data_IF_900053344371
#
_entry.id   IF_900053344371
#
_cell.length_a   1.000
_cell.length_b   1.000
_cell.length_c   1.000
_cell.angle_alpha   90.00
_cell.angle_beta   90.00
_cell.angle_gamma   90.00
#
_symmetry.space_group_name_H-M   'P 1'
#
loop_
_entity.id
_entity.type
_entity.pdbx_description
1 polymer ?
#
# COMPACT_ATOMS: atom_id res chain seq x y z
N UNK A 1 2.52 37.62 -5.44
CA UNK A 1 2.67 36.55 -5.57
C UNK A 1 1.61 35.79 -6.28
N UNK A 2 0.32 36.04 -6.51
CA UNK A 2 -0.58 35.32 -7.17
C UNK A 2 -0.26 34.54 -8.66
N UNK A 3 0.07 36.48 -9.87
CA UNK A 3 0.33 36.10 -10.85
C UNK A 3 0.94 34.86 -11.44
N UNK A 4 2.01 34.67 -10.64
CA UNK A 4 3.59 33.76 -10.68
C UNK A 4 3.00 32.08 -10.61
N UNK A 5 2.17 32.01 -9.53
CA UNK A 5 1.26 30.94 -8.89
C UNK A 5 0.41 30.17 -10.46
N UNK A 6 -0.49 30.95 -10.92
CA UNK A 6 -1.17 30.79 -11.36
C UNK A 6 -0.91 30.25 -12.72
N UNK A 7 -0.18 30.03 -13.64
CA UNK A 7 0.62 29.36 -14.84
C UNK A 7 1.13 28.20 -14.51
N UNK A 8 1.58 28.05 -13.71
CA UNK A 8 2.17 26.62 -12.73
C UNK A 8 0.99 25.61 -12.43
N UNK A 9 -0.05 26.54 -11.63
CA UNK A 9 -1.07 25.55 -11.37
C UNK A 9 -2.16 24.76 -12.64
N UNK A 10 -2.25 26.15 -13.29
CA UNK A 10 -2.73 25.78 -14.47
C UNK A 10 -2.09 24.49 -15.55
N UNK A 11 -0.57 24.95 -15.55
CA UNK A 11 0.36 23.70 -15.87
C UNK A 11 0.09 22.16 -15.33
N UNK A 12 -0.24 22.63 -14.39
CA UNK A 12 -0.39 21.19 -13.68
C UNK A 12 -1.37 20.45 -13.11
N UNK A 13 -2.44 21.09 -13.36
CA UNK A 13 -4.04 20.67 -13.86
C UNK A 13 -4.12 20.47 -15.37
N UNK A 14 -4.16 20.76 -16.06
CA UNK A 14 -4.15 20.76 -17.34
C UNK A 14 -2.73 19.13 -17.60
N UNK A 15 -2.11 18.99 -17.42
CA UNK A 15 -1.36 17.96 -17.34
C UNK A 15 -2.09 16.62 -16.48
N UNK A 16 -2.66 16.95 -15.56
CA UNK A 16 -3.22 15.79 -14.32
C UNK A 16 -4.51 15.82 -15.28
N UNK A 17 -5.25 16.47 -15.65
CA UNK A 17 -6.45 16.47 -15.41
C UNK A 17 -6.80 15.83 -17.45
N UNK A 18 -6.32 16.09 -18.14
CA UNK A 18 -6.40 16.00 -19.07
C UNK A 18 -6.43 14.33 -19.70
N UNK A 19 -4.89 13.52 -19.31
CA UNK A 19 -5.24 12.21 -19.37
C UNK A 19 -5.94 11.56 -19.26
N UNK A 20 -6.14 12.02 -17.49
CA UNK A 20 -7.59 11.54 -16.77
C UNK A 20 -8.88 11.75 -17.42
N UNK A 21 -8.80 12.68 -17.53
CA UNK A 21 -10.76 12.64 -18.92
C UNK A 21 -10.73 12.22 -19.84
N UNK A 22 -9.28 11.69 -20.64
CA UNK A 22 -9.37 10.61 -21.90
C UNK A 22 -9.03 9.59 -21.18
N UNK A 23 -8.71 9.12 -20.53
CA UNK A 23 -8.61 7.65 -19.62
C UNK A 23 -10.23 7.56 -19.41
N UNK A 24 -11.16 8.32 -18.80
CA UNK A 24 -12.31 8.21 -18.27
C UNK A 24 -12.99 8.08 -19.69
N UNK A 25 -13.31 9.18 -20.17
CA UNK A 25 -13.94 8.88 -21.72
C UNK A 25 -13.58 7.53 -22.66
N UNK A 26 -12.38 7.21 -22.73
CA UNK A 26 -11.74 6.12 -23.25
C UNK A 26 -12.75 5.06 -22.60
N UNK A 27 -12.51 4.91 -21.32
CA UNK A 27 -13.47 3.69 -20.46
C UNK A 27 -15.25 3.69 -20.92
N UNK A 28 -15.86 4.63 -21.17
CA UNK A 28 -17.13 5.03 -21.28
C UNK A 28 -17.39 4.86 -23.20
N UNK A 29 -16.18 4.83 -24.04
CA UNK A 29 -16.56 5.03 -25.09
C UNK A 29 -16.18 3.16 -25.55
N UNK A 30 -17.17 2.26 -25.74
CA UNK A 30 -16.98 1.16 -26.15
C UNK A 30 -18.12 1.21 -27.30
N UNK A 31 -17.57 0.84 -28.70
CA UNK A 31 -18.34 1.00 -29.63
C UNK A 31 -18.84 2.05 -30.15
N UNK A 32 -18.03 3.68 -29.88
CA UNK A 32 -18.23 4.55 -30.72
C UNK A 32 -19.62 5.16 -29.60
N UNK A 33 -20.31 4.91 -28.83
CA UNK A 33 -21.26 5.11 -28.23
C UNK A 33 -20.78 5.55 -26.96
N UNK A 34 -21.24 6.30 -25.83
CA UNK A 34 -21.07 6.38 -24.50
C UNK A 34 -21.71 5.31 -24.09
N UNK A 35 -21.44 4.32 -23.06
CA UNK A 35 -22.17 3.11 -22.42
C UNK A 35 -21.53 2.65 -21.72
N UNK A 36 -22.03 2.28 -20.40
CA UNK A 36 -21.40 1.62 -19.56
C UNK A 36 -21.42 0.05 -19.21
N UNK A 37 -21.83 -0.55 -20.82
CA UNK A 37 -21.85 -1.83 -21.16
C UNK A 37 -20.53 -2.45 -20.94
N UNK A 38 -19.39 -1.68 -21.35
CA UNK A 38 -17.87 -2.37 -21.12
C UNK A 38 -17.46 -3.00 -19.47
N UNK A 39 -18.17 -1.96 -18.31
CA UNK A 39 -18.34 -2.13 -17.08
C UNK A 39 -18.97 -3.28 -16.70
N UNK A 40 -20.02 -3.38 -17.33
CA UNK A 40 -21.41 -4.22 -17.28
C UNK A 40 -20.41 -5.90 -17.51
N UNK A 41 -19.65 -5.76 -18.50
CA UNK A 41 -19.97 -6.87 -19.23
C UNK A 41 -18.18 -7.99 -18.61
N UNK A 42 -17.15 -6.26 -17.79
CA UNK A 42 -16.48 -6.67 -17.40
C UNK A 42 -16.58 -7.44 -15.71
N UNK A 43 -17.45 -7.08 -15.10
CA UNK A 43 -17.85 -7.31 -13.80
C UNK A 43 -18.41 -8.65 -14.09
N UNK A 44 -19.42 -8.95 -15.42
CA UNK A 44 -20.32 -9.69 -15.70
C UNK A 44 -19.33 -11.17 -15.55
N UNK A 45 -18.31 -11.33 -16.01
CA UNK A 45 -17.23 -12.42 -15.75
C UNK A 45 -16.39 -12.06 -14.42
N UNK A 46 -16.69 -13.47 -14.29
CA UNK A 46 -16.41 -14.58 -13.22
C UNK A 46 -14.53 -13.72 -12.80
N UNK A 47 -14.16 -14.54 -14.05
CA UNK A 47 -12.45 -14.11 -14.20
C UNK A 47 -11.95 -12.69 -13.58
N UNK A 48 -12.73 -11.45 -14.50
CA UNK A 48 -12.29 -10.56 -13.77
C UNK A 48 -12.62 -9.81 -12.32
N UNK A 49 -14.17 -10.63 -12.01
CA UNK A 49 -14.21 -10.17 -10.61
C UNK A 49 -13.24 -10.65 -10.01
N UNK A 50 -13.03 -12.22 -10.05
CA UNK A 50 -11.66 -12.53 -9.08
C UNK A 50 -10.32 -11.65 -9.18
N UNK A 51 -9.78 -11.58 -10.50
CA UNK A 51 -9.43 -10.13 -10.17
C UNK A 51 -8.91 -9.07 -9.72
N UNK A 52 -10.21 -8.22 -9.24
CA UNK A 52 -10.56 -7.56 -8.80
C UNK A 52 -10.37 -7.82 -7.41
N UNK A 53 -10.87 -8.88 -6.64
CA UNK A 53 -11.06 -9.44 -5.36
C UNK A 53 -9.92 -9.79 -5.01
N UNK A 54 -8.89 -10.37 -5.85
CA UNK A 54 -7.30 -10.41 -5.96
C UNK A 54 -6.37 -9.42 -5.40
N UNK A 55 -7.04 -8.55 -6.31
CA UNK A 55 -6.20 -7.26 -5.89
C UNK A 55 -6.39 -6.42 -4.75
N UNK A 56 -7.75 -6.09 -4.31
CA UNK A 56 -8.47 -5.80 -2.92
C UNK A 56 -7.56 -6.66 -2.18
N UNK A 57 -7.61 -8.11 -1.89
CA UNK A 57 -7.02 -8.55 -1.12
C UNK A 57 -5.63 -8.74 -0.67
N UNK A 58 -4.75 -8.47 -1.67
CA UNK A 58 -3.49 -8.85 -1.81
C UNK A 58 -3.12 -7.11 -1.01
N UNK A 59 -3.96 -5.74 -1.45
CA UNK A 59 -3.73 -4.36 -1.34
C UNK A 59 -4.03 -4.20 0.58
N UNK A 60 -4.83 -4.68 0.81
CA UNK A 60 -5.58 -4.93 2.18
C UNK A 60 -4.61 -6.00 2.86
N UNK A 61 -4.04 -7.39 2.71
CA UNK A 61 -3.28 -8.54 3.46
C UNK A 61 -1.91 -7.52 3.54
N UNK A 62 -1.29 -6.77 2.38
CA UNK A 62 -0.26 -6.10 2.40
C UNK A 62 -0.17 -4.73 3.59
N UNK A 63 -0.89 -4.03 3.04
CA UNK A 63 -1.48 -2.91 4.36
C UNK A 63 -1.57 -3.39 5.71
N UNK A 64 -2.51 -4.22 6.21
CA UNK A 64 -2.45 -4.64 7.45
C UNK A 64 -1.43 -5.31 8.12
N UNK A 65 -0.82 -6.04 7.39
CA UNK A 65 0.61 -6.71 7.86
C UNK A 65 1.61 -5.02 7.74
N UNK A 66 2.16 -4.37 6.61
CA UNK A 66 2.85 -2.96 7.10
C UNK A 66 1.95 -2.25 8.56
N UNK A 67 1.01 -2.42 8.89
CA UNK A 67 0.17 -1.98 10.18
C UNK A 67 0.55 -2.16 10.99
N UNK A 68 0.76 -3.57 10.99
CA UNK A 68 1.55 -4.48 12.01
C UNK A 68 2.64 -4.18 12.89
N UNK A 69 3.36 -4.62 11.78
CA UNK A 69 4.84 -4.60 11.71
C UNK A 69 5.06 -2.81 11.97
N UNK A 70 4.77 -1.97 11.13
CA UNK A 70 4.78 -0.76 11.32
C UNK A 70 4.64 0.09 12.25
N UNK A 71 3.62 -0.11 13.26
CA UNK A 71 3.26 0.63 13.74
C UNK A 71 3.99 0.69 15.70
N UNK A 72 4.65 -0.85 16.13
CA UNK A 72 5.29 -0.88 16.54
C UNK A 72 6.57 -0.20 16.84
N UNK A 73 7.40 -0.32 15.17
CA UNK A 73 8.77 0.11 14.95
C UNK A 73 8.65 1.27 15.01
N UNK A 74 7.25 2.56 14.34
CA UNK A 74 7.09 4.00 14.54
C UNK A 74 6.92 4.07 15.82
N UNK A 75 6.57 3.87 16.92
CA UNK A 75 6.43 3.73 18.32
C UNK A 75 7.86 3.85 19.01
N UNK A 76 8.77 2.68 18.53
CA UNK A 76 9.47 2.47 19.22
C UNK A 76 10.75 4.06 18.24
N UNK A 77 10.48 4.21 17.15
CA UNK A 77 11.34 5.57 16.95
C UNK A 77 11.20 6.68 17.39
N UNK A 78 9.46 7.15 17.39
CA UNK A 78 9.11 8.08 18.30
C UNK A 78 9.55 8.36 19.66
N UNK A 79 9.80 7.68 20.70
CA UNK A 79 10.19 7.42 22.00
C UNK A 79 11.63 7.10 21.76
N UNK A 80 12.68 6.86 20.70
CA UNK A 80 13.83 6.68 20.88
C UNK A 80 14.58 8.41 20.41
N UNK A 81 15.93 8.46 21.09
CA UNK A 81 16.40 9.50 21.44
C UNK A 81 17.97 9.20 20.47
N UNK A 82 18.36 10.57 20.33
CA UNK A 82 19.99 10.39 19.75
C UNK A 82 20.23 9.79 18.49
N UNK A 83 21.45 8.65 19.00
CA UNK A 83 21.79 7.79 17.93
C UNK A 83 21.10 6.91 17.40
N UNK A 84 20.30 6.48 18.52
CA UNK A 84 19.31 5.31 18.35
C UNK A 84 18.01 6.02 17.06
N UNK A 85 17.76 6.71 17.54
CA UNK A 85 16.98 7.33 16.66
C UNK A 85 17.68 7.80 15.18
N UNK A 86 18.17 8.05 15.17
CA UNK A 86 19.13 8.47 13.81
C UNK A 86 19.32 6.79 13.43
N UNK A 87 19.67 5.88 13.86
CA UNK A 87 20.04 4.53 13.60
C UNK A 87 18.73 3.86 12.57
N UNK A 88 17.46 4.23 13.38
CA UNK A 88 16.02 3.95 13.08
C UNK A 88 15.97 4.23 11.55
N UNK A 89 15.85 5.49 11.88
CA UNK A 89 15.96 6.64 10.39
C UNK A 89 16.84 6.11 9.38
N UNK A 90 18.02 6.38 9.51
CA UNK A 90 19.10 4.98 8.52
C UNK A 90 18.59 3.57 8.32
N UNK A 91 18.15 2.73 9.27
CA UNK A 91 17.21 1.71 8.58
C UNK A 91 16.15 1.55 7.88
N UNK A 92 15.50 2.19 8.16
CA UNK A 92 14.30 2.76 7.28
C UNK A 92 14.60 3.35 6.24
N UNK A 93 15.61 4.31 5.59
CA UNK A 93 15.03 4.97 4.91
C UNK A 93 16.05 4.63 4.05
N UNK A 94 17.48 3.69 4.40
CA UNK A 94 18.44 3.81 3.38
C UNK A 94 18.39 2.16 2.43
N UNK A 95 17.30 1.51 2.97
CA UNK A 95 16.81 0.90 1.63
C UNK A 95 16.05 1.39 0.28
N UNK A 96 15.59 2.57 0.93
CA UNK A 96 14.80 3.31 -0.21
C UNK A 96 15.73 4.54 -1.13
N UNK A 97 16.82 4.00 -1.21
CA UNK A 97 18.11 3.90 -2.14
C UNK A 97 18.25 3.48 -3.02
N UNK A 98 17.92 2.08 -3.11
CA UNK A 98 17.99 1.52 -3.88
C UNK A 98 16.99 1.08 -4.44
N UNK A 99 17.16 1.03 -6.21
CA UNK A 99 16.41 0.44 -6.96
C UNK A 99 14.93 -0.23 -6.32
N UNK A 100 13.63 -0.38 -7.14
CA UNK A 100 12.95 -1.55 -6.53
C UNK A 100 13.03 -2.30 -7.25
N UNK A 101 13.46 -2.76 -8.60
CA UNK A 101 13.90 -3.88 -9.38
C UNK A 101 15.04 -4.73 -8.36
N UNK A 102 16.12 -4.16 -8.39
CA UNK A 102 17.28 -4.61 -6.97
C UNK A 102 16.61 -5.24 -5.83
N UNK A 103 15.53 -4.30 -5.09
CA UNK A 103 14.87 -5.03 -4.25
C UNK A 103 14.14 -5.95 -4.36
N UNK A 104 13.44 -6.23 -5.50
CA UNK A 104 12.71 -7.49 -6.35
C UNK A 104 13.24 -8.90 -6.41
N UNK A 105 14.09 -8.24 -7.03
CA UNK A 105 15.06 -9.67 -7.61
C UNK A 105 16.11 -10.14 -6.43
N UNK A 106 16.17 -9.30 -5.34
CA UNK A 106 16.64 -9.62 -3.82
C UNK A 106 15.62 -10.22 -3.13
N UNK A 107 14.26 -9.87 -3.08
CA UNK A 107 13.65 -10.56 -2.86
C UNK A 107 12.82 -12.59 -3.57
N UNK A 108 13.35 -12.70 -4.83
CA UNK A 108 13.14 -13.99 -5.68
C UNK A 108 14.23 -14.40 -5.13
N UNK A 109 15.24 -13.80 -4.03
CA UNK A 109 16.34 -15.42 -4.28
C UNK A 109 16.07 -15.51 -2.72
N UNK A 110 15.62 -14.69 -2.28
CA UNK A 110 15.17 -14.88 -0.58
C UNK A 110 13.90 -15.67 -0.69
N UNK A 111 13.13 -15.39 -1.05
CA UNK A 111 12.25 -16.83 -1.51
C UNK A 111 12.18 -18.20 -2.16
N UNK A 112 13.10 -17.79 -2.72
CA UNK A 112 13.67 -18.79 -3.66
C UNK A 112 13.63 -20.69 -3.00
N UNK A 113 13.22 -21.62 -3.84
CA UNK A 113 13.38 -22.95 -2.86
C UNK A 113 14.49 -23.27 -2.24
N UNK A 114 16.04 -22.69 -2.52
CA UNK A 114 17.18 -22.90 -1.84
C UNK A 114 17.64 -21.37 -1.24
N UNK A 115 16.55 -20.40 -1.02
CA UNK A 115 16.39 -19.45 -0.40
C UNK A 115 17.38 -19.38 1.27
N UNK A 116 18.00 -18.26 1.47
CA UNK A 116 17.79 -18.19 2.74
C UNK A 116 16.87 -18.20 3.64
N UNK A 117 15.91 -17.54 3.91
CA UNK A 117 14.20 -18.23 4.43
C UNK A 117 14.26 -19.99 4.52
N UNK A 118 14.13 -20.63 3.35
CA UNK A 118 14.00 -22.01 3.40
C UNK A 118 15.06 -22.70 4.41
N UNK A 119 16.05 -21.93 4.09
CA UNK A 119 17.49 -22.76 4.96
C UNK A 119 17.12 -22.17 6.63
N UNK A 120 17.00 -21.13 6.86
CA UNK A 120 16.36 -20.82 7.92
C UNK A 120 15.06 -21.40 8.88
N UNK A 121 14.14 -21.79 7.87
CA UNK A 121 12.99 -22.43 8.16
C UNK A 121 13.15 -24.36 8.39
N UNK A 122 14.36 -24.77 7.72
CA UNK A 122 15.03 -26.06 8.11
C UNK A 122 15.91 -26.39 9.10
N UNK A 123 16.83 -24.94 9.14
CA UNK A 123 17.68 -25.08 10.76
C UNK A 123 16.94 -25.14 11.81
N UNK A 124 15.76 -24.52 11.75
CA UNK A 124 14.76 -24.14 12.65
C UNK A 124 13.82 -25.36 13.11
N UNK A 125 13.87 -26.69 12.31
CA UNK A 125 12.95 -27.52 12.46
C UNK A 125 11.81 -26.96 12.18
N UNK A 126 11.41 -26.15 11.62
CA UNK A 126 9.64 -25.27 11.33
C UNK A 126 9.76 -26.65 9.75
N UNK A 127 10.28 -26.82 9.21
CA UNK A 127 10.08 -27.71 7.80
C UNK A 127 10.85 -28.46 8.06
N UNK A 128 10.36 -29.66 7.27
CA UNK A 128 10.78 -30.98 6.61
C UNK A 128 11.91 -30.83 5.23
N UNK A 129 10.76 -29.91 4.33
CA UNK A 129 11.20 -29.81 3.39
C UNK A 129 10.56 -28.62 2.91
N UNK A 130 11.74 -27.88 1.54
CA UNK A 130 11.82 -26.17 1.68
C UNK A 130 10.14 -25.90 0.88
N UNK A 131 9.81 -25.24 1.62
CA UNK A 131 8.19 -24.95 1.38
C UNK A 131 7.90 -23.49 0.01
N UNK A 132 7.14 -23.85 -0.69
CA UNK A 132 7.28 -23.04 -2.20
C UNK A 132 6.66 -21.58 -1.33
N UNK A 133 7.24 -20.98 -1.43
CA UNK A 133 7.04 -19.06 -0.93
C UNK A 133 7.05 -18.39 -2.04
N UNK A 134 8.06 -18.22 -3.16
CA UNK A 134 8.22 -17.71 -4.29
C UNK A 134 7.13 -18.27 -5.05
N UNK A 135 6.25 -17.43 -6.07
CA UNK A 135 4.92 -17.26 -6.99
C UNK A 135 3.47 -17.93 -6.07
N UNK A 136 3.43 -17.44 -5.04
CA UNK A 136 2.79 -17.50 -3.59
C UNK A 136 2.06 -15.84 -3.45
N UNK A 137 0.92 -16.21 -2.74
CA UNK A 137 0.32 -14.46 -2.70
C UNK A 137 1.34 -14.20 -1.06
N UNK A 138 1.64 -15.04 0.04
CA UNK A 138 2.71 -15.01 1.05
C UNK A 138 3.60 -14.06 0.74
N UNK A 139 4.49 -14.74 -0.41
CA UNK A 139 5.44 -14.22 -0.80
C UNK A 139 5.73 -12.51 -1.25
N UNK A 140 4.31 -12.39 -2.53
CA UNK A 140 3.97 -11.18 -2.66
C UNK A 140 3.81 -10.74 -1.53
N UNK A 141 3.33 -11.00 -0.63
CA UNK A 141 2.93 -9.60 0.55
C UNK A 141 4.07 -9.61 1.31
N UNK A 142 4.90 -10.80 1.49
CA UNK A 142 6.31 -10.50 2.34
C UNK A 142 6.97 -9.39 1.85
N UNK A 143 7.18 -9.46 0.44
CA UNK A 143 8.03 -8.82 -0.22
C UNK A 143 7.59 -7.31 -0.47
N UNK A 144 6.00 -7.03 -0.81
CA UNK A 144 5.83 -5.94 -0.49
C UNK A 144 5.54 -5.18 0.72
N UNK A 145 5.40 -5.69 2.12
CA UNK A 145 5.48 -5.12 3.24
C UNK A 145 6.60 -4.65 3.56
N UNK A 146 8.02 -5.30 3.09
CA UNK A 146 9.33 -4.99 3.46
C UNK A 146 9.55 -3.54 2.53
N UNK A 147 9.09 -4.01 1.61
CA UNK A 147 9.19 -2.63 0.40
C UNK A 147 8.52 -1.28 0.88
N UNK A 148 7.18 -1.23 1.05
CA UNK A 148 6.29 -0.32 1.88
C UNK A 148 6.51 0.01 3.37
N UNK A 149 6.89 -0.68 4.14
CA UNK A 149 6.87 0.00 5.58
C UNK A 149 7.15 1.06 5.81
N UNK A 150 8.22 1.96 4.91
CA UNK A 150 8.25 3.36 5.02
C UNK A 150 7.08 4.20 4.81
N UNK A 151 6.38 3.94 4.01
CA UNK A 151 5.12 4.42 3.82
C UNK A 151 4.21 4.65 5.04
N UNK A 152 4.27 2.93 5.36
CA UNK A 152 3.25 3.33 6.64
C UNK A 152 3.72 3.90 8.00
N UNK A 153 5.01 3.79 8.28
CA UNK A 153 5.87 4.20 9.61
C UNK A 153 5.95 5.42 9.40
N UNK A 154 6.61 6.17 8.49
CA UNK A 154 6.92 7.51 8.74
C UNK A 154 4.85 9.08 8.59
N UNK A 155 3.95 8.18 8.34
CA UNK A 155 2.85 9.04 8.85
C UNK A 155 2.52 8.62 10.65
N UNK A 156 2.85 7.79 10.75
CA UNK A 156 2.65 7.38 11.88
C UNK A 156 3.79 7.87 12.96
N UNK A 157 4.66 7.50 12.23
CA UNK A 157 6.03 8.77 13.33
C UNK A 157 5.32 10.29 13.41
N UNK A 158 5.04 10.60 12.73
CA UNK A 158 5.10 12.04 12.59
C UNK A 158 3.48 12.29 13.64
N UNK A 159 2.79 11.53 13.49
CA UNK A 159 1.52 11.47 14.37
C UNK A 159 2.22 11.53 16.06
N UNK A 160 2.84 10.33 16.02
CA UNK A 160 2.95 10.03 17.37
C UNK A 160 4.05 10.81 17.92
N UNK A 161 4.90 11.88 17.35
CA UNK A 161 5.77 12.58 17.67
C UNK A 161 4.94 13.88 18.26
N UNK A 162 3.73 14.28 17.74
CA UNK A 162 2.89 14.93 18.51
C UNK A 162 2.11 15.20 19.63
N UNK A 163 2.20 13.79 20.60
CA UNK A 163 1.56 13.25 21.16
C UNK A 163 2.92 13.77 22.69
N UNK A 164 2.04 14.52 23.16
CA UNK A 164 2.41 15.32 24.09
C UNK A 164 3.26 13.76 25.60
N UNK A 165 4.23 13.97 25.88
CA UNK A 165 4.83 12.67 27.29
C UNK A 165 4.14 12.74 28.22
N UNK A 166 3.50 14.14 28.70
CA UNK A 166 2.52 14.28 29.76
C UNK A 166 1.03 13.18 29.65
N UNK A 167 0.32 13.06 28.82
CA UNK A 167 -0.71 12.43 28.74
C UNK A 167 -0.50 10.90 29.30
N UNK A 168 0.49 10.70 28.95
CA UNK A 168 1.25 8.99 29.39
C UNK A 168 1.52 8.71 30.91
N UNK A 169 2.10 9.96 31.29
CA UNK A 169 2.30 10.17 32.90
C UNK A 169 1.26 10.87 33.30
N UNK A 170 0.56 11.66 33.22
CA UNK A 170 -1.07 11.93 33.47
C UNK A 170 -1.86 10.10 33.63
N UNK A 171 -2.15 9.74 32.70
CA UNK A 171 -2.36 8.96 32.71
C UNK A 171 -2.16 7.60 34.31
N UNK A 172 -0.95 7.63 34.15
CA UNK A 172 -0.05 6.71 34.84
C UNK A 172 -0.27 7.19 36.48
N UNK A 173 -0.38 8.40 36.88
CA UNK A 173 -0.48 9.17 38.37
C UNK A 173 -2.21 8.75 38.37
N UNK A 174 -3.21 8.37 37.13
CA UNK A 174 -4.53 7.66 37.65
C UNK A 174 -4.48 5.78 37.99
N UNK A 175 -3.66 5.65 37.63
CA UNK A 175 -3.54 4.07 38.28
C UNK A 175 -3.65 3.58 36.49
N UNK A 176 -3.64 4.08 35.41
CA UNK A 176 -3.74 3.29 34.21
C UNK A 176 -2.76 2.42 34.35
N UNK A 177 -2.62 1.05 33.77
CA UNK A 177 -1.78 0.62 33.39
C UNK A 177 -1.17 0.83 31.93
N UNK A 178 -0.02 -0.04 31.55
CA UNK A 178 0.80 -0.06 30.50
C UNK A 178 -0.15 -0.68 29.31
N UNK A 179 -1.04 -1.43 29.17
CA UNK A 179 -1.81 -1.86 28.55
C UNK A 179 -2.98 -1.06 27.92
N UNK A 180 -3.69 -0.42 29.14
CA UNK A 180 -5.13 0.67 29.31
C UNK A 180 -4.75 1.57 28.47
N UNK A 181 -3.21 2.22 28.60
CA UNK A 181 -2.98 3.28 28.39
C UNK A 181 -2.38 3.27 26.63
N UNK A 182 -1.89 1.77 26.27
CA UNK A 182 -1.60 1.67 24.68
C UNK A 182 -3.32 1.62 24.13
N UNK A 183 -4.42 1.05 24.38
CA UNK A 183 -5.44 0.79 23.89
C UNK A 183 -6.01 2.41 23.89
N UNK A 184 -6.00 3.24 25.01
CA UNK A 184 -7.03 3.80 25.32
C UNK A 184 -6.35 5.61 25.16
N UNK A 185 -5.29 5.37 24.74
CA UNK A 185 -4.35 6.78 24.68
C UNK A 185 -3.62 6.72 23.70
N UNK A 186 -2.47 6.03 23.85
CA UNK A 186 -1.63 5.64 22.17
C UNK A 186 -2.24 5.19 21.02
N UNK A 187 -3.19 4.32 20.77
CA UNK A 187 -3.86 3.90 19.87
C UNK A 187 -4.91 4.84 19.01
N UNK A 188 -5.97 5.00 19.89
CA UNK A 188 -6.11 6.05 19.30
C UNK A 188 -6.10 7.86 18.80
N UNK A 189 -4.77 8.24 19.65
CA UNK A 189 -4.54 8.77 19.33
C UNK A 189 -3.22 9.21 18.02
N UNK A 190 -2.66 7.64 17.41
CA UNK A 190 -1.97 7.49 16.51
C UNK A 190 -2.90 7.47 15.22
N UNK A 191 -4.30 7.03 15.43
CA UNK A 191 -5.62 6.82 14.33
C UNK A 191 -4.96 7.52 13.05
N UNK A 192 -4.93 8.90 13.18
CA UNK A 192 -4.60 9.27 11.86
C UNK A 192 -3.44 9.21 10.86
N UNK A 193 -2.04 8.92 11.45
CA UNK A 193 -1.17 8.68 11.17
C UNK A 193 -1.34 7.11 10.77
N UNK A 194 -1.79 5.93 11.04
CA UNK A 194 -2.35 5.04 10.88
C UNK A 194 -3.18 4.77 9.36
N UNK A 195 -4.52 5.55 9.56
CA UNK A 195 -5.29 5.70 8.25
C UNK A 195 -4.48 6.40 7.09
N UNK A 196 -3.42 7.23 7.26
CA UNK A 196 -2.75 7.99 6.36
C UNK A 196 -2.09 6.75 5.67
N UNK A 197 -1.04 6.13 7.00
CA UNK A 197 -0.14 5.14 6.28
C UNK A 197 -0.76 4.14 5.50
N UNK A 198 -1.90 3.63 5.99
CA UNK A 198 -2.65 2.49 4.85
C UNK A 198 -3.57 2.55 4.03
N UNK A 199 -4.23 4.25 3.86
CA UNK A 199 -4.50 4.41 2.27
C UNK A 199 -3.43 4.64 1.34
N UNK A 200 -1.88 5.27 2.15
CA UNK A 200 -0.35 5.19 1.08
C UNK A 200 -0.17 3.64 0.57
N UNK A 201 0.20 3.22 1.42
CA UNK A 201 0.52 1.51 1.80
C UNK A 201 -1.09 0.66 0.57
N UNK A 202 -2.21 0.69 0.50
CA UNK A 202 -3.49 0.22 0.30
C UNK A 202 -2.85 0.81 -1.70
N UNK A 203 -3.11 2.24 -1.76
CA UNK A 203 -3.09 2.56 -3.23
C UNK A 203 -1.79 2.13 -3.63
N UNK A 204 -0.66 2.39 -3.29
CA UNK A 204 0.41 1.98 -4.01
C UNK A 204 0.59 0.53 -4.42
N UNK A 205 0.17 -0.63 -3.71
CA UNK A 205 -0.23 -1.76 -3.67
C UNK A 205 -0.95 -2.01 -4.72
N UNK A 206 -1.97 -1.58 -4.70
CA UNK A 206 -3.01 -1.71 -5.40
C UNK A 206 -2.94 -1.59 -7.05
N UNK A 207 -2.02 -0.41 -7.30
CA UNK A 207 -1.25 0.10 -8.35
C UNK A 207 0.07 -0.53 -8.64
N UNK A 208 0.76 -1.64 -8.06
CA UNK A 208 1.97 -1.99 -7.94
C UNK A 208 2.09 -3.24 -9.41
N UNK A 209 2.83 -3.34 -10.01
CA UNK A 209 2.93 -4.03 -11.11
C UNK A 209 4.28 -5.02 -10.91
N UNK A 210 5.43 -4.33 -10.40
CA UNK A 210 6.31 -5.21 -11.23
C UNK A 210 6.96 -5.85 -9.63
N UNK A 211 6.55 -5.78 -8.73
CA UNK A 211 6.49 -6.94 -7.68
C UNK A 211 5.76 -7.94 -7.79
N UNK A 212 4.25 -8.11 -8.34
CA UNK A 212 3.58 -9.07 -8.79
C UNK A 212 4.02 -9.89 -9.85
N UNK A 213 4.17 -9.07 -10.55
CA UNK A 213 5.54 -9.62 -12.19
C UNK A 213 6.39 -10.45 -11.55
N UNK A 214 7.26 -10.22 -10.65
CA UNK A 214 8.71 -10.76 -10.18
C UNK A 214 8.30 -12.03 -9.25
N UNK A 215 7.01 -11.66 -8.33
CA UNK A 215 7.09 -12.48 -6.90
C UNK A 215 5.89 -13.42 -6.75
N UNK A 216 5.00 -13.15 -7.78
CA UNK A 216 3.57 -13.92 -7.84
C UNK A 216 3.80 -14.38 -9.11
N UNK A 217 4.33 -14.47 -10.23
CA UNK A 217 4.35 -14.78 -11.28
C UNK A 217 3.20 -14.53 -12.46
N UNK A 218 2.60 -15.21 -13.68
CA UNK A 218 1.76 -15.31 -14.30
C UNK A 218 0.75 -15.78 -13.51
N UNK A 219 0.50 -16.50 -12.97
CA UNK A 219 -0.84 -17.28 -12.35
C UNK A 219 -1.58 -16.13 -10.95
N UNK A 220 -0.94 -15.09 -10.28
CA UNK A 220 -1.30 -14.23 -9.87
C UNK A 220 -2.13 -13.10 -10.79
N UNK A 221 -3.28 -12.68 -10.95
CA UNK A 221 -3.78 -11.90 -11.70
C UNK A 221 -4.25 -10.85 -10.90
N UNK A 222 -3.69 -9.74 -10.98
CA UNK A 222 -4.26 -8.26 -10.44
C UNK A 222 -4.55 -7.42 -11.72
N UNK A 223 -5.22 -6.32 -11.31
CA UNK A 223 -6.07 -5.17 -11.79
C UNK A 223 -4.73 -4.65 -12.35
N UNK A 224 -3.51 -4.15 -12.20
CA UNK A 224 -2.28 -3.63 -12.31
C UNK A 224 -1.66 -3.90 -13.78
N UNK A 225 -1.64 -5.77 -13.74
CA UNK A 225 -1.40 -6.66 -14.46
C UNK A 225 -2.26 -6.74 -15.93
N UNK A 226 -3.49 -6.76 -15.20
CA UNK A 226 -4.46 -6.79 -16.69
C UNK A 226 -4.56 -5.92 -17.41
N UNK A 227 -4.40 -4.14 -16.50
CA UNK A 227 -4.06 -3.10 -17.24
C UNK A 227 -3.18 -2.47 -18.75
N UNK A 228 -1.91 -3.54 -18.08
CA UNK A 228 -0.89 -3.68 -19.04
C UNK A 228 -1.06 -4.43 -20.02
N UNK A 229 -1.79 -5.61 -19.34
CA UNK A 229 -1.45 -6.88 -20.56
C UNK A 229 -2.56 -6.21 -21.90
N UNK A 230 -3.57 -5.41 -21.29
CA UNK A 230 -4.62 -4.78 -22.24
C UNK A 230 -3.87 -3.82 -23.24
N UNK A 231 -3.11 -2.76 -22.90
CA UNK A 231 -2.31 -2.05 -23.68
C UNK A 231 -1.52 -2.39 -24.34
N UNK A 232 -0.44 -3.09 -23.67
CA UNK A 232 0.52 -3.92 -24.44
C UNK A 232 0.38 -4.95 -25.27
N UNK A 233 -0.11 -6.00 -25.26
CA UNK A 233 -0.70 -7.15 -25.41
C UNK A 233 -1.62 -7.44 -26.32
N UNK A 234 -2.70 -7.40 -25.29
CA UNK A 234 -4.16 -7.55 -26.49
C UNK A 234 -4.62 -6.56 -27.20
N UNK A 235 -3.70 -5.32 -26.74
CA UNK A 235 -3.96 -3.72 -27.68
C UNK A 235 -5.25 -3.43 -27.37
N UNK A 236 -6.21 -3.79 -26.37
CA UNK A 236 -7.60 -3.33 -26.45
C UNK A 236 -7.61 -2.12 -25.13
N UNK A 237 -7.96 -0.48 -25.96
CA UNK A 237 -7.79 -0.13 -25.28
C UNK A 237 -8.66 0.29 -24.42
N UNK A 238 -9.81 0.71 -24.81
CA UNK A 238 -11.08 0.51 -24.01
C UNK A 238 -11.36 -0.59 -22.95
N UNK A 239 -11.02 -1.86 -23.04
CA UNK A 239 -10.85 -2.52 -21.94
C UNK A 239 -10.26 -2.71 -21.01
N UNK A 240 -8.33 -2.19 -21.33
CA UNK A 240 -7.76 -1.38 -20.46
C UNK A 240 -8.05 0.12 -19.35
N UNK A 241 -8.67 1.12 -20.43
CA UNK A 241 -9.61 1.85 -19.81
C UNK A 241 -10.22 1.74 -18.44
N UNK A 242 -11.14 0.66 -19.18
CA UNK A 242 -12.26 0.43 -17.78
C UNK A 242 -11.59 -0.46 -16.47
N UNK A 243 -10.76 -0.95 -16.66
CA UNK A 243 -9.65 -1.81 -15.16
C UNK A 243 -9.31 -0.30 -15.15
N UNK A 244 -8.66 0.46 -15.55
CA UNK A 244 -7.70 1.72 -14.64
C UNK A 244 -9.00 2.31 -14.51
N UNK A 245 -10.13 2.82 -14.40
CA UNK A 245 -10.85 3.47 -13.93
C UNK A 245 -11.66 3.06 -12.85
N UNK A 246 -11.90 1.31 -13.12
CA UNK A 246 -11.94 0.75 -11.50
C UNK A 246 -11.21 0.76 -10.48
N UNK A 247 -10.02 0.30 -11.00
CA UNK A 247 -8.63 0.19 -9.78
C UNK A 247 -8.80 1.68 -9.18
N UNK A 248 -8.94 3.17 -10.28
CA UNK A 248 -8.62 4.12 -9.32
C UNK A 248 -10.05 4.81 -8.86
N UNK A 249 -11.44 4.09 -8.93
CA UNK A 249 -12.25 4.35 -7.92
C UNK A 249 -12.04 3.52 -7.01
N UNK A 250 -11.45 1.81 -6.75
CA UNK A 250 -11.14 1.25 -5.67
C UNK A 250 -10.18 2.01 -4.67
N UNK A 251 -8.95 2.37 -5.48
CA UNK A 251 -8.42 3.37 -4.68
C UNK A 251 -8.51 4.33 -3.73
N UNK A 252 -9.55 5.33 -4.90
CA UNK A 252 -9.68 6.81 -4.19
C UNK A 252 -10.59 6.45 -3.20
N UNK A 253 -11.62 5.49 -2.98
CA UNK A 253 -12.96 4.93 -1.91
C UNK A 253 -12.11 4.65 -0.63
N UNK A 254 -10.74 3.91 -0.88
CA UNK A 254 -10.36 3.50 0.39
C UNK A 254 -9.60 4.89 0.86
N UNK A 255 -9.28 5.85 -0.26
CA UNK A 255 -8.16 7.22 0.23
C UNK A 255 -9.91 7.67 1.18
N UNK A 256 -10.74 8.45 0.50
CA UNK A 256 -12.19 9.00 1.35
C UNK A 256 -12.14 8.51 2.13
N UNK A 257 -12.46 7.15 2.36
CA UNK A 257 -12.94 6.15 3.35
C UNK A 257 -12.10 6.68 4.72
N UNK A 258 -10.56 6.23 4.83
CA UNK A 258 -9.43 6.52 5.55
C UNK A 258 -9.79 7.98 5.82
N UNK A 259 -9.77 9.29 5.05
CA UNK A 259 -9.62 10.86 5.25
C UNK A 259 -11.45 10.92 5.87
N UNK A 260 -12.38 10.04 6.20
CA UNK A 260 -13.60 10.65 6.92
C UNK A 260 -13.97 9.61 8.20
N UNK A 261 -12.82 8.79 8.18
CA UNK A 261 -13.06 8.16 9.37
C UNK A 261 -11.62 8.70 10.15
N UNK A 262 -10.90 9.52 9.71
CA UNK A 262 -9.80 10.52 10.49
C UNK A 262 -10.77 11.65 11.03
N UNK A 263 -11.29 12.51 9.92
CA UNK A 263 -12.25 13.35 10.33
C UNK A 263 -13.39 13.09 11.57
N UNK A 264 -14.03 12.24 11.55
CA UNK A 264 -15.08 12.00 12.94
C UNK A 264 -14.45 11.61 13.78
N UNK A 265 -13.36 11.59 13.86
CA UNK A 265 -12.44 10.98 15.41
C UNK A 265 -11.64 12.10 15.98
N UNK A 266 -11.38 13.49 15.11
CA UNK A 266 -10.82 14.50 15.36
C UNK A 266 -12.33 15.54 16.08
N UNK A 267 -13.59 15.05 16.02
CA UNK A 267 -14.27 15.82 16.62
C UNK A 267 -15.19 15.12 17.44
N UNK A 268 -14.63 13.89 18.03
CA UNK A 268 -14.95 13.12 19.13
C UNK A 268 -14.61 12.98 20.52
#
# INVERSE_FOLDING_TARGET
MGALVFPATLYLGLVFVVPLAILIAGSLMVTGSLTLEGYMQYLGDAHNRATVWATVRYAMLSSIFCLLVGYPFARLMARSAGWLQALLFAALLLPMALSLMVRAFGWTILLGRDGPINQLLAVLGLVESPVRLLFTELGLVLGTVSIKLPLMILPIYVVLRTIPEELGQAGASLGAGPLYRFFHLDLPLAMPGMLAGFALVFSQAAAAYVLPTLLAGSRYLIMSKAIVDSYLITQTGAAGAVISVLLLGIVTAVIVASGVLTRRRAYA
#
